data_IF_798188309266
#
_entry.id   IF_798188309266
#
_cell.length_a   1.000
_cell.length_b   1.000
_cell.length_c   1.000
_cell.angle_alpha   90.00
_cell.angle_beta   90.00
_cell.angle_gamma   90.00
#
_symmetry.space_group_name_H-M   'P 1'
#
loop_
_entity.id
_entity.type
_entity.pdbx_description
1 polymer ?
#
# COMPACT_ATOMS: atom_id res chain seq x y z
N UNK A 1 6.28 0.35 13.46
CA UNK A 1 5.84 1.08 12.24
C UNK A 1 5.02 2.44 12.42
N UNK A 2 4.17 2.35 12.05
CA UNK A 2 3.16 3.48 11.67
C UNK A 2 2.82 4.38 13.25
N UNK A 3 2.84 3.53 14.33
CA UNK A 3 2.36 3.89 15.61
C UNK A 3 3.89 4.63 15.82
N UNK A 4 5.04 4.06 15.45
CA UNK A 4 6.25 4.72 16.44
C UNK A 4 6.31 6.03 15.82
N UNK A 5 6.14 6.09 14.40
CA UNK A 5 6.26 7.33 13.39
C UNK A 5 5.19 8.44 13.77
N UNK A 6 3.69 7.87 14.11
CA UNK A 6 2.91 8.98 14.49
C UNK A 6 3.53 9.72 16.01
N UNK A 7 4.07 9.09 16.73
CA UNK A 7 4.39 8.95 17.95
C UNK A 7 5.53 9.97 18.02
N UNK A 8 6.69 9.85 17.46
CA UNK A 8 7.84 10.62 17.22
C UNK A 8 7.26 12.58 16.50
N UNK A 9 6.02 11.95 15.52
CA UNK A 9 5.76 13.40 14.90
C UNK A 9 5.07 14.36 15.42
N UNK A 10 4.43 13.67 16.60
CA UNK A 10 3.12 13.91 17.42
C UNK A 10 1.92 13.97 16.50
N UNK A 11 1.69 13.80 15.65
CA UNK A 11 0.89 13.67 14.43
C UNK A 11 0.74 13.07 14.04
N UNK A 12 -0.72 12.29 13.27
CA UNK A 12 -0.90 11.48 11.90
C UNK A 12 -0.83 11.89 10.71
N UNK A 13 -1.05 12.98 10.90
CA UNK A 13 -1.60 14.05 9.28
C UNK A 13 -0.35 14.24 8.54
N UNK A 14 0.18 12.97 7.60
CA UNK A 14 0.77 12.63 7.15
C UNK A 14 0.53 11.92 5.80
N UNK A 15 0.91 12.46 4.36
CA UNK A 15 0.34 11.49 3.54
C UNK A 15 0.69 10.04 3.73
N UNK A 16 0.06 8.87 3.70
CA UNK A 16 0.11 7.58 3.45
C UNK A 16 -0.04 6.80 2.31
N UNK A 17 1.15 6.45 1.06
CA UNK A 17 0.71 5.33 -0.10
C UNK A 17 0.36 3.79 0.81
N UNK A 18 -0.98 3.46 0.34
CA UNK A 18 -1.32 2.24 1.27
C UNK A 18 -1.08 1.29 0.23
N UNK A 19 -0.26 -0.09 0.21
CA UNK A 19 -0.13 -1.50 -0.27
C UNK A 19 -1.03 -2.17 0.59
N UNK A 20 -2.02 -2.56 -0.51
CA UNK A 20 -3.13 -3.71 -0.06
C UNK A 20 -2.31 -4.82 -0.57
N UNK A 21 -2.61 -5.87 0.98
CA UNK A 21 -1.86 -7.02 1.10
C UNK A 21 -2.71 -7.81 1.51
N UNK A 22 -4.54 -7.69 1.25
CA UNK A 22 -5.00 -8.49 2.29
C UNK A 22 -5.06 -8.84 3.70
N UNK A 23 -6.32 -9.55 3.95
CA UNK A 23 -6.70 -9.60 5.26
C UNK A 23 -7.30 -11.37 5.81
N UNK A 24 -6.60 -11.73 4.65
CA UNK A 24 -7.07 -13.42 4.74
C UNK A 24 -6.30 -14.25 5.82
N UNK A 25 -6.35 -14.47 6.92
CA UNK A 25 -6.00 -14.80 8.47
C UNK A 25 -6.85 -15.09 9.32
N UNK A 26 -6.72 -16.36 10.00
CA UNK A 26 -6.95 -16.30 11.39
C UNK A 26 -7.09 -14.91 12.41
N UNK A 27 -7.92 -14.93 13.77
CA UNK A 27 -7.96 -14.07 14.81
C UNK A 27 -6.45 -14.67 15.34
N UNK A 28 -5.74 -13.58 15.35
CA UNK A 28 -4.38 -13.73 16.33
C UNK A 28 -3.56 -14.06 15.47
N UNK A 29 -3.20 -14.51 14.26
CA UNK A 29 -2.09 -14.87 12.93
C UNK A 29 -2.04 -13.57 12.14
N UNK A 30 -2.02 -12.39 12.48
CA UNK A 30 -1.74 -11.44 11.61
C UNK A 30 -0.42 -10.75 11.91
N UNK A 31 0.78 -11.27 12.52
CA UNK A 31 1.84 -11.14 12.67
C UNK A 31 2.83 -12.36 11.63
N UNK A 32 1.84 -13.44 11.56
CA UNK A 32 2.38 -14.45 10.55
C UNK A 32 2.21 -14.38 9.33
N UNK A 33 1.00 -13.60 8.95
CA UNK A 33 0.16 -13.53 7.77
C UNK A 33 1.38 -12.05 7.25
N UNK A 34 1.88 -11.34 8.11
CA UNK A 34 2.72 -10.09 7.81
C UNK A 34 4.09 -10.36 7.20
N UNK A 35 4.86 -11.28 7.96
CA UNK A 35 6.12 -11.91 7.97
C UNK A 35 6.26 -13.06 6.80
N UNK A 36 5.22 -13.66 6.39
CA UNK A 36 4.79 -14.48 5.57
C UNK A 36 5.64 -14.44 3.96
N UNK A 37 5.46 -15.23 3.67
CA UNK A 37 6.08 -15.13 2.18
C UNK A 37 4.61 -15.04 0.94
N UNK A 38 4.56 -14.47 0.14
CA UNK A 38 3.22 -14.12 -1.03
C UNK A 38 3.15 -15.71 -1.84
N UNK A 39 1.69 -16.08 -1.32
CA UNK A 39 1.82 -17.50 -2.59
C UNK A 39 1.69 -17.22 -3.84
N UNK A 40 1.92 -18.13 -4.87
CA UNK A 40 2.79 -17.94 -5.89
C UNK A 40 1.81 -17.13 -6.89
N UNK A 41 -0.09 -17.44 -7.08
CA UNK A 41 -1.26 -16.97 -7.59
C UNK A 41 -0.59 -15.54 -7.38
N UNK A 42 -0.30 -15.16 -6.08
CA UNK A 42 -0.60 -13.60 -5.50
C UNK A 42 0.97 -12.74 -6.01
N UNK A 43 1.84 -13.29 -6.77
CA UNK A 43 3.09 -12.72 -6.65
C UNK A 43 3.40 -11.84 -8.65
N UNK A 44 2.26 -12.03 -9.10
CA UNK A 44 2.17 -11.59 -10.44
C UNK A 44 1.18 -10.23 -10.07
N UNK A 45 0.19 -10.19 -9.19
CA UNK A 45 -0.66 -8.97 -8.90
C UNK A 45 0.64 -8.31 -8.42
N UNK A 46 0.97 -8.79 -7.09
CA UNK A 46 2.21 -7.79 -5.95
C UNK A 46 2.92 -7.26 -7.12
N UNK A 47 3.75 -7.70 -8.17
CA UNK A 47 4.72 -7.16 -8.92
C UNK A 47 3.80 -5.87 -9.58
N UNK A 48 2.71 -5.82 -10.31
CA UNK A 48 1.89 -5.33 -11.13
C UNK A 48 1.45 -3.94 -9.99
N UNK A 49 1.29 -4.03 -8.67
CA UNK A 49 1.03 -3.44 -7.63
C UNK A 49 2.15 -2.53 -7.48
N UNK A 50 3.48 -2.92 -7.63
CA UNK A 50 4.55 -2.39 -7.14
C UNK A 50 4.64 -1.29 -8.20
N UNK A 51 4.70 -1.82 -9.01
CA UNK A 51 5.07 -1.03 -10.47
C UNK A 51 4.21 0.58 -10.44
N UNK A 52 2.69 0.21 -10.04
CA UNK A 52 1.71 1.19 -9.87
C UNK A 52 2.19 1.98 -9.23
N UNK A 53 2.57 1.13 -7.65
CA UNK A 53 2.94 2.09 -6.49
C UNK A 53 4.38 3.29 -7.26
N UNK A 54 5.45 2.51 -7.91
CA UNK A 54 6.08 4.01 -8.22
C UNK A 54 5.42 4.91 -9.21
N UNK A 55 4.61 4.86 -10.25
CA UNK A 55 3.79 5.28 -11.03
C UNK A 55 3.15 6.54 -9.89
N UNK A 56 2.91 6.29 -9.11
CA UNK A 56 1.63 6.68 -7.85
C UNK A 56 2.63 7.72 -7.43
N UNK A 57 4.53 7.35 -6.65
CA UNK A 57 4.99 7.89 -6.32
C UNK A 57 5.68 9.06 -7.23
N UNK A 58 5.81 8.90 -8.51
CA UNK A 58 6.15 10.23 -9.63
C UNK A 58 5.12 10.96 -9.77
N UNK A 59 3.82 10.67 -9.42
CA UNK A 59 2.72 11.38 -9.96
C UNK A 59 2.63 12.11 -8.90
N UNK A 60 2.84 11.91 -7.87
CA UNK A 60 2.64 12.87 -6.54
C UNK A 60 4.13 13.50 -6.28
N UNK A 61 4.84 13.52 -7.04
CA UNK A 61 6.21 14.40 -6.82
C UNK A 61 5.86 15.36 -8.36
N UNK A 62 5.02 15.18 -9.19
CA UNK A 62 4.87 15.62 -10.21
C UNK A 62 3.92 16.83 -10.42
N UNK A 63 2.72 16.46 -9.69
CA UNK A 63 1.14 16.84 -10.13
C UNK A 63 0.84 17.07 -8.75
N UNK A 64 1.19 16.74 -8.14
CA UNK A 64 1.15 17.18 -6.56
C UNK A 64 0.42 15.95 -5.66
N UNK A 65 -0.31 15.90 -4.42
CA UNK A 65 -0.80 14.72 -3.52
C UNK A 65 -2.26 14.90 -3.91
N UNK A 66 -3.29 16.24 -4.48
CA UNK A 66 -4.74 15.77 -4.65
C UNK A 66 -5.10 15.70 -6.06
N UNK A 67 -4.55 15.81 -6.73
CA UNK A 67 -4.35 15.05 -8.22
C UNK A 67 -3.77 13.88 -8.42
N UNK A 68 -3.04 13.73 -7.73
CA UNK A 68 -2.59 11.74 -7.15
C UNK A 68 -3.95 11.25 -6.44
N UNK A 69 -4.54 11.81 -5.56
CA UNK A 69 -5.38 10.72 -4.91
C UNK A 69 -6.15 10.59 -5.79
N UNK A 70 -7.14 11.91 -6.49
CA UNK A 70 -8.13 11.78 -7.56
C UNK A 70 -7.88 10.86 -8.28
N UNK A 71 -6.54 10.62 -8.79
CA UNK A 71 -6.42 9.54 -10.37
C UNK A 71 -6.50 8.01 -9.65
N UNK A 72 -5.72 7.86 -8.38
CA UNK A 72 -5.23 6.44 -7.87
C UNK A 72 -6.55 5.62 -6.62
N UNK A 73 -7.04 6.57 -6.28
CA UNK A 73 -8.19 6.10 -4.97
C UNK A 73 -9.13 5.18 -5.65
N UNK A 74 -9.68 5.73 -6.54
CA UNK A 74 -11.17 4.63 -7.30
C UNK A 74 -10.50 3.45 -8.42
N UNK A 75 -9.34 3.21 -8.34
CA UNK A 75 -8.37 1.95 -9.08
C UNK A 75 -8.20 0.77 -8.47
N UNK A 76 -8.91 0.29 -8.96
CA UNK A 76 -8.87 -1.80 -8.93
C UNK A 76 -7.74 -1.97 -9.46
N UNK A 77 -6.28 -2.65 -9.08
CA UNK A 77 -5.41 -3.27 -9.95
C UNK A 77 -5.51 -5.06 -9.63
N UNK A 78 -5.49 -5.54 -11.05
CA UNK A 78 -6.03 -7.04 -10.96
C UNK A 78 -5.05 -7.98 -12.30
N UNK A 79 -4.62 -8.89 -12.06
CA UNK A 79 -4.61 -9.42 -13.13
C UNK A 79 -5.30 -10.23 -13.82
N UNK A 80 -5.56 -10.48 -15.18
CA UNK A 80 -7.01 -11.38 -15.73
C UNK A 80 -6.51 -12.79 -15.55
#
# INVERSE_FOLDING_TARGET
GLKDIQQILGTDAYPKLRFGIGNQFPKGMQSDYVLGKWREEEIALVRLKIEKCVEIIENFAAIGIDKTMGLVNNVVYGVE
#
